data_IF_717521667902
#
_entry.id   IF_717521667902
#
_cell.length_a   1.000
_cell.length_b   1.000
_cell.length_c   1.000
_cell.angle_alpha   90.00
_cell.angle_beta   90.00
_cell.angle_gamma   90.00
#
_symmetry.space_group_name_H-M   'P 1'
#
loop_
_entity.id
_entity.type
_entity.pdbx_description
1 polymer ?
#
# COMPACT_ATOMS: atom_id res chain seq x y z
N UNK A 1 -2.91 27.47 13.49
CA UNK A 1 -3.81 26.53 12.87
C UNK A 1 -4.36 25.99 14.64
N UNK A 2 -5.11 25.59 14.71
CA UNK A 2 -5.73 24.68 16.19
C UNK A 2 -5.24 23.46 15.66
N UNK A 3 -4.61 22.76 16.14
CA UNK A 3 -3.74 21.17 16.89
C UNK A 3 -5.37 20.43 16.80
N UNK A 4 -5.34 20.13 15.58
CA UNK A 4 -7.09 18.64 15.35
C UNK A 4 -6.96 18.01 16.77
N UNK A 5 -7.64 17.73 17.31
CA UNK A 5 -7.83 17.25 18.51
C UNK A 5 -8.02 15.61 18.11
N UNK A 6 -7.21 14.48 18.33
CA UNK A 6 -7.95 13.42 18.21
C UNK A 6 -8.88 12.69 18.74
N UNK A 7 -9.27 12.22 18.59
CA UNK A 7 -10.81 11.80 18.83
C UNK A 7 -10.94 10.44 18.27
N UNK A 8 -11.63 9.48 18.57
CA UNK A 8 -12.53 8.79 17.78
C UNK A 8 -13.17 9.11 16.85
N UNK A 9 -13.75 9.85 16.54
CA UNK A 9 -14.34 10.18 15.11
C UNK A 9 -13.34 10.89 14.45
N UNK A 10 -12.38 11.24 14.75
CA UNK A 10 -11.20 11.86 13.79
C UNK A 10 -10.19 10.45 13.36
N UNK A 11 -9.95 9.52 14.16
CA UNK A 11 -9.12 8.04 14.01
C UNK A 11 -9.59 6.90 13.14
N UNK A 12 -10.72 7.31 13.44
CA UNK A 12 -11.72 5.72 12.82
C UNK A 12 -12.16 5.95 11.63
N UNK A 13 -11.56 5.28 10.08
CA UNK A 13 -12.25 5.33 9.34
C UNK A 13 -13.01 3.61 8.48
N UNK A 14 -13.91 3.93 8.52
CA UNK A 14 -15.45 2.86 8.48
C UNK A 14 -14.92 2.67 6.72
N UNK A 15 -15.59 1.02 6.62
CA UNK A 15 -16.14 0.57 5.62
C UNK A 15 -15.40 0.98 4.13
N UNK A 16 -13.84 1.20 4.25
CA UNK A 16 -12.65 1.58 3.38
C UNK A 16 -12.83 0.32 2.27
N UNK A 17 -13.68 -0.62 2.72
CA UNK A 17 -13.53 -1.85 1.71
C UNK A 17 -14.97 -1.72 0.73
N UNK A 18 -15.83 -0.91 0.65
CA UNK A 18 -16.97 -0.36 0.02
C UNK A 18 -16.75 0.12 -1.13
N UNK A 19 -16.13 0.87 -1.65
CA UNK A 19 -16.20 2.15 -2.35
C UNK A 19 -14.97 1.42 -3.67
N UNK A 20 -15.77 1.25 -4.90
CA UNK A 20 -15.04 1.21 -5.95
C UNK A 20 -13.74 1.77 -6.29
N UNK A 21 -12.87 1.60 -7.48
CA UNK A 21 -11.94 2.26 -7.97
C UNK A 21 -10.66 2.97 -6.92
N UNK A 22 -9.97 4.15 -6.99
CA UNK A 22 -8.89 4.47 -6.23
C UNK A 22 -9.88 5.51 -5.46
N UNK A 23 -9.35 5.29 -4.31
CA UNK A 23 -10.29 6.05 -3.25
C UNK A 23 -9.05 6.62 -2.24
N UNK A 24 -9.10 8.18 -1.77
CA UNK A 24 -7.70 8.59 -0.70
C UNK A 24 -8.86 8.52 0.51
N UNK A 25 -8.52 7.54 1.19
CA UNK A 25 -8.87 7.89 2.70
C UNK A 25 -8.48 8.41 4.06
N UNK A 26 -6.99 8.84 3.91
CA UNK A 26 -6.15 9.57 4.98
C UNK A 26 -5.41 10.44 3.95
N UNK A 27 -5.12 11.49 4.03
CA UNK A 27 -3.80 12.93 3.97
C UNK A 27 -4.54 13.87 5.00
N UNK A 28 -3.40 14.86 4.55
CA UNK A 28 -3.06 16.04 5.50
C UNK A 28 -4.06 16.73 5.49
N UNK A 29 -4.85 16.91 4.24
CA UNK A 29 -5.87 17.93 4.19
C UNK A 29 -7.77 17.09 5.31
N UNK A 30 -7.54 15.98 5.30
CA UNK A 30 -8.47 15.04 5.43
C UNK A 30 -8.71 14.62 7.25
N UNK A 31 -7.20 14.83 7.97
CA UNK A 31 -7.05 13.48 9.15
C UNK A 31 -5.55 14.76 9.37
N UNK A 32 -5.54 14.26 10.79
CA UNK A 32 -4.54 14.89 11.47
C UNK A 32 -3.53 13.96 11.05
N UNK A 33 -2.35 13.84 10.18
CA UNK A 33 -1.74 13.30 9.56
C UNK A 33 -0.82 13.97 8.75
N UNK A 34 0.28 14.42 8.59
CA UNK A 34 1.71 14.91 7.91
C UNK A 34 2.11 14.40 7.00
N UNK A 35 2.25 13.02 6.65
CA UNK A 35 3.28 13.18 5.52
C UNK A 35 2.66 11.43 5.25
N UNK A 36 1.58 11.10 5.72
CA UNK A 36 1.12 10.01 5.48
C UNK A 36 -0.30 9.79 4.79
N UNK A 37 -0.18 9.34 3.08
CA UNK A 37 -1.90 8.90 2.83
C UNK A 37 -1.94 8.14 2.75
N UNK A 38 -3.04 7.17 2.48
CA UNK A 38 -3.80 5.61 2.80
C UNK A 38 -4.97 6.13 1.99
N UNK A 39 -4.99 4.73 0.72
CA UNK A 39 -6.07 4.62 -0.34
C UNK A 39 -6.28 3.29 -0.59
N UNK A 40 -7.10 3.15 -1.06
CA UNK A 40 -7.56 1.76 -1.69
C UNK A 40 -8.10 2.22 -3.07
N UNK A 41 -7.20 0.82 -4.30
CA UNK A 41 -7.54 0.91 -4.89
C UNK A 41 -8.55 -0.91 -5.25
N UNK A 42 -10.01 -0.94 -5.47
CA UNK A 42 -10.51 -1.77 -5.40
C UNK A 42 -11.47 -2.17 -6.97
N UNK A 43 -11.06 -3.09 -7.58
CA UNK A 43 -11.65 -3.47 -9.26
C UNK A 43 -12.37 -5.05 -9.19
N UNK A 44 -13.66 -4.72 -9.94
CA UNK A 44 -14.20 -6.41 -9.50
C UNK A 44 -13.25 -7.05 -11.58
N UNK A 45 -13.77 -7.77 -11.24
CA UNK A 45 -13.91 -8.61 -12.72
C UNK A 45 -14.16 -7.89 -13.90
N UNK A 46 -13.48 -7.52 -14.83
CA UNK A 46 -13.49 -7.04 -15.97
C UNK A 46 -13.72 -5.42 -16.27
N UNK A 47 -13.96 -4.83 -14.90
CA UNK A 47 -12.90 -3.62 -14.70
C UNK A 47 -12.36 -2.87 -15.75
N UNK A 48 -12.07 -1.64 -16.36
CA UNK A 48 -11.16 -1.27 -16.65
C UNK A 48 -10.20 -1.30 -16.52
N UNK A 49 -8.60 -1.52 -16.68
CA UNK A 49 -7.33 -0.96 -16.23
C UNK A 49 -7.71 0.41 -15.44
N UNK A 50 -7.01 0.50 -14.48
CA UNK A 50 -6.92 2.04 -13.50
C UNK A 50 -5.80 3.08 -13.74
N UNK A 51 -5.46 3.86 -14.28
CA UNK A 51 -4.18 4.42 -14.07
C UNK A 51 -4.03 5.84 -13.20
N UNK A 52 -2.92 6.35 -13.07
CA UNK A 52 -2.53 7.18 -11.98
C UNK A 52 -0.80 7.39 -12.24
N UNK A 53 -0.64 8.83 -11.72
CA UNK A 53 0.87 9.07 -11.11
C UNK A 53 0.98 8.91 -9.89
N UNK A 54 2.05 8.23 -9.37
CA UNK A 54 2.55 8.81 -8.32
C UNK A 54 3.23 10.23 -7.87
N UNK A 55 3.05 11.19 -8.90
CA UNK A 55 3.63 12.34 -9.04
C UNK A 55 4.49 12.51 -7.84
N UNK A 56 5.02 13.50 -6.73
CA UNK A 56 6.10 13.35 -6.12
C UNK A 56 6.14 13.05 -4.90
N UNK A 57 5.23 11.55 -4.96
CA UNK A 57 5.45 10.45 -3.37
C UNK A 57 5.71 9.51 -4.19
N UNK A 58 6.32 8.20 -2.86
CA UNK A 58 6.64 7.45 -3.50
C UNK A 58 5.90 6.43 -2.99
N UNK A 59 5.05 5.19 -3.24
CA UNK A 59 3.89 4.63 -2.89
C UNK A 59 4.55 2.87 -2.70
N UNK A 60 3.80 2.61 -1.90
CA UNK A 60 3.36 0.74 -1.78
C UNK A 60 2.51 0.58 -1.83
N UNK A 61 2.14 -0.10 -3.00
CA UNK A 61 0.90 -1.29 -2.93
C UNK A 61 0.34 -2.38 -2.46
N UNK A 62 0.41 -2.75 -1.41
CA UNK A 62 0.26 -4.37 -0.98
C UNK A 62 -1.84 -4.67 -1.35
N UNK A 63 -1.63 -5.88 -2.08
CA UNK A 63 -2.50 -7.21 -2.25
C UNK A 63 -2.93 -7.30 -1.04
N UNK A 64 -4.05 -6.86 -0.08
CA UNK A 64 -5.16 -7.36 0.41
C UNK A 64 -5.99 -8.37 0.40
N UNK A 65 -6.50 -8.23 -1.10
CA UNK A 65 -7.29 -9.63 -1.42
C UNK A 65 -7.45 -10.18 -2.70
N UNK A 66 -7.71 -10.34 -3.69
CA UNK A 66 -7.58 -11.42 -5.34
C UNK A 66 -6.30 -10.95 -5.43
N UNK A 67 -6.33 -10.62 -6.79
CA UNK A 67 -4.90 -10.87 -7.67
C UNK A 67 -5.37 -8.86 -8.65
N UNK A 68 -4.12 -8.69 -9.51
CA UNK A 68 -3.68 -7.48 -9.97
C UNK A 68 -2.84 -7.77 -10.55
N UNK A 69 -2.52 -7.46 -11.59
CA UNK A 69 -1.13 -6.95 -12.72
C UNK A 69 -1.33 -5.35 -12.50
N UNK A 70 -0.14 -5.05 -12.17
CA UNK A 70 0.44 -3.69 -12.21
C UNK A 70 1.62 -3.46 -12.62
N UNK A 71 1.44 -2.66 -13.99
CA UNK A 71 2.08 -2.04 -14.90
C UNK A 71 2.98 -0.76 -14.70
N UNK A 72 4.65 -0.39 -14.45
CA UNK A 72 5.44 0.57 -14.29
C UNK A 72 6.43 0.24 -14.98
N UNK A 73 6.70 1.55 -14.80
CA UNK A 73 8.32 1.51 -15.50
C UNK A 73 8.35 0.96 -16.53
N UNK A 74 7.65 0.49 -17.48
CA UNK A 74 8.04 -0.66 -18.29
C UNK A 74 8.37 -2.08 -18.31
N UNK A 75 7.46 -2.49 -16.73
CA UNK A 75 7.95 -3.82 -16.21
C UNK A 75 6.38 -4.11 -15.80
N UNK A 76 6.26 -5.50 -15.67
CA UNK A 76 4.54 -5.61 -15.42
C UNK A 76 4.71 -6.88 -13.84
N UNK A 77 4.12 -6.56 -13.09
CA UNK A 77 3.83 -7.53 -12.02
C UNK A 77 3.09 -8.42 -11.42
N UNK A 78 2.49 -9.57 -11.87
CA UNK A 78 1.30 -9.92 -11.11
C UNK A 78 1.54 -10.20 -9.42
N UNK A 79 0.53 -9.52 -8.22
CA UNK A 79 0.52 -9.48 -7.16
C UNK A 79 -0.36 -9.96 -6.75
N UNK A 80 -0.26 -11.08 -5.88
CA UNK A 80 -1.37 -12.15 -5.01
C UNK A 80 -1.41 -11.49 -4.09
N UNK A 81 -2.27 -11.73 -2.66
CA UNK A 81 -2.76 -11.35 -1.71
C UNK A 81 -1.09 -11.23 -0.78
N UNK A 82 -1.34 -10.49 -0.11
CA UNK A 82 -0.20 -9.81 0.60
C UNK A 82 1.39 -9.92 -0.23
N UNK A 83 1.30 -10.00 -1.76
CA UNK A 83 2.32 -8.82 -1.97
C UNK A 83 2.10 -7.56 -2.33
N UNK A 84 3.64 -7.45 -2.09
CA UNK A 84 3.81 -5.84 -1.93
C UNK A 84 4.35 -5.24 -3.35
N UNK A 85 4.16 -3.72 -3.94
CA UNK A 85 4.89 -3.47 -4.65
C UNK A 85 5.50 -1.78 -4.43
N UNK A 86 6.71 -1.61 -4.33
CA UNK A 86 7.28 -0.29 -3.84
C UNK A 86 7.32 0.42 -5.14
N UNK A 87 6.61 1.62 -5.55
CA UNK A 87 6.61 2.60 -6.32
C UNK A 87 7.46 3.89 -6.70
N UNK A 88 8.18 3.80 -7.19
CA UNK A 88 8.79 5.43 -6.62
C UNK A 88 8.23 6.64 -7.52
N UNK A 89 8.94 7.58 -6.86
CA UNK A 89 8.12 9.14 -7.14
C UNK A 89 8.19 8.76 -8.61
N UNK A 90 7.59 10.17 -9.72
CA UNK A 90 7.44 10.70 -11.37
C UNK A 90 7.03 8.92 -11.58
N UNK A 91 6.50 8.13 -11.22
CA UNK A 91 6.14 6.57 -12.08
C UNK A 91 4.74 6.81 -12.62
N UNK A 92 4.19 6.34 -13.87
CA UNK A 92 3.20 5.97 -14.20
C UNK A 92 2.60 4.85 -13.88
N UNK A 93 1.56 4.39 -13.33
CA UNK A 93 1.23 2.88 -12.46
C UNK A 93 -0.15 2.66 -13.27
N UNK A 94 -0.24 1.61 -14.09
CA UNK A 94 -1.32 1.16 -14.45
C UNK A 94 -2.00 -0.23 -13.57
N UNK A 95 -3.57 -0.48 -12.90
CA UNK A 95 -3.26 -1.53 -12.43
C UNK A 95 -4.79 -1.95 -12.97
N UNK A 96 -4.43 -3.53 -13.43
CA UNK A 96 -5.40 -3.99 -13.85
C UNK A 96 -6.11 -5.40 -12.83
N UNK A 97 -7.55 -5.48 -12.96
CA UNK A 97 -7.56 -6.82 -12.06
C UNK A 97 -7.24 -8.25 -12.91
N UNK A 98 -7.29 -9.08 -12.24
CA UNK A 98 -7.19 -10.21 -12.41
C UNK A 98 -8.19 -11.35 -12.10
N UNK A 99 -8.49 -12.69 -12.70
CA UNK A 99 -9.93 -13.41 -11.82
C UNK A 99 -10.75 -12.72 -10.71
N UNK A 100 -10.93 -12.86 -10.28
CA UNK A 100 -12.39 -12.24 -9.32
C UNK A 100 -12.46 -10.81 -9.07
N UNK A 101 -10.85 -10.14 -9.24
CA UNK A 101 -10.88 -8.86 -8.96
C UNK A 101 -10.15 -8.76 -8.23
N UNK A 102 -9.68 -7.43 -7.52
CA UNK A 102 -8.31 -6.74 -6.46
C UNK A 102 -9.08 -6.06 -5.45
N UNK A 103 -8.71 -5.89 -4.22
CA UNK A 103 -8.15 -4.57 -3.47
C UNK A 103 -6.83 -4.69 -2.93
N UNK A 104 -6.93 -3.39 -2.88
CA UNK A 104 -4.79 -2.91 -2.68
C UNK A 104 -4.91 -1.88 -1.90
N UNK A 105 -4.61 -2.30 -0.61
CA UNK A 105 -3.89 -1.04 0.09
C UNK A 105 -3.01 -0.16 -0.57
N UNK A 106 -3.05 1.42 -0.86
CA UNK A 106 -2.27 2.56 -1.38
C UNK A 106 -1.57 2.95 -0.19
N UNK A 107 -0.47 3.33 0.21
CA UNK A 107 0.18 4.14 1.22
C UNK A 107 1.30 4.94 0.27
N UNK A 108 0.88 6.18 0.43
CA UNK A 108 2.39 6.84 -0.14
C UNK A 108 2.73 8.01 0.71
N UNK A 109 4.01 8.66 0.59
CA UNK A 109 4.45 10.09 1.12
C UNK A 109 5.41 10.74 0.18
N UNK A 110 5.11 11.93 0.55
CA UNK A 110 6.46 13.10 -0.14
C UNK A 110 7.61 12.29 -0.44
N UNK A 111 8.35 12.49 -0.83
CA UNK A 111 9.59 12.28 -1.18
C UNK A 111 10.42 12.80 -1.94
N UNK A 112 11.74 13.31 -1.75
CA UNK A 112 12.62 14.19 -2.66
C UNK A 112 13.42 13.41 -3.51
N UNK A 113 14.28 12.43 -2.90
CA UNK A 113 14.82 11.65 -3.80
C UNK A 113 13.86 10.16 -4.24
N UNK A 114 15.22 9.45 -5.13
CA UNK A 114 14.49 8.77 -6.14
C UNK A 114 14.44 7.02 -6.02
N UNK A 115 14.11 6.56 -5.27
CA UNK A 115 14.39 4.35 -4.96
C UNK A 115 14.23 3.55 -6.27
N UNK A 116 14.57 2.53 -6.24
CA UNK A 116 14.20 1.68 -6.85
C UNK A 116 13.17 1.36 -6.92
N UNK A 117 12.57 0.70 -8.14
CA UNK A 117 11.27 0.30 -8.00
C UNK A 117 11.52 -1.47 -7.35
N UNK A 118 10.90 -1.71 -6.68
CA UNK A 118 10.86 -2.94 -5.63
C UNK A 118 9.50 -4.00 -5.57
N UNK A 119 9.96 -5.45 -5.80
CA UNK A 119 8.42 -6.07 -5.61
C UNK A 119 9.19 -7.06 -4.64
N UNK A 120 8.01 -7.55 -3.59
CA UNK A 120 8.15 -8.17 -2.60
C UNK A 120 7.02 -9.16 -2.42
N UNK A 121 7.50 -10.38 -2.65
CA UNK A 121 6.60 -11.65 -2.76
C UNK A 121 6.28 -11.91 -1.16
N UNK A 122 5.12 -12.18 -0.76
CA UNK A 122 4.99 -12.47 0.33
C UNK A 122 5.41 -13.73 0.78
N UNK A 123 5.49 -14.90 -0.17
CA UNK A 123 5.74 -16.17 0.17
C UNK A 123 7.66 -15.93 0.54
N UNK A 124 8.04 -15.31 0.00
CA UNK A 124 9.41 -14.93 0.52
C UNK A 124 10.10 -14.15 2.00
N UNK A 125 8.75 -13.46 2.06
CA UNK A 125 8.79 -12.38 3.10
C UNK A 125 8.72 -14.14 4.55
N UNK A 126 7.68 -15.09 4.40
CA UNK A 126 7.44 -16.37 5.22
C UNK A 126 8.51 -16.62 5.55
N UNK A 127 9.99 -17.03 4.47
CA UNK A 127 11.02 -17.79 4.79
C UNK A 127 11.75 -16.88 5.20
N UNK A 128 11.81 -15.80 5.50
CA UNK A 128 12.86 -14.59 5.94
C UNK A 128 12.54 -14.32 7.76
N UNK A 129 13.24 -15.35 8.65
CA UNK A 129 12.74 -14.57 10.16
C UNK A 129 13.16 -13.31 10.57
N UNK A 130 13.91 -12.56 9.74
CA UNK A 130 14.10 -11.32 9.61
C UNK A 130 12.74 -10.48 9.60
N UNK A 131 11.77 -10.95 8.49
CA UNK A 131 10.73 -10.23 8.02
C UNK A 131 9.64 -11.00 8.67
N UNK A 132 9.54 -12.00 8.89
CA UNK A 132 8.55 -12.68 9.22
C UNK A 132 8.59 -13.70 10.88
N UNK A 133 8.22 -12.97 12.06
CA UNK A 133 8.56 -13.26 13.40
C UNK A 133 7.26 -12.95 14.10
N UNK A 134 7.13 -14.25 15.29
CA UNK A 134 6.01 -13.78 16.41
C UNK A 134 6.92 -12.88 17.47
N UNK A 135 6.33 -11.69 18.28
CA UNK A 135 5.98 -10.99 18.85
C UNK A 135 5.17 -10.89 19.98
N UNK A 136 5.71 -10.33 21.42
CA UNK A 136 4.58 -9.82 22.19
C UNK A 136 4.42 -10.88 23.86
N UNK A 137 3.76 -10.82 24.25
CA UNK A 137 3.45 -11.30 25.58
C UNK A 137 2.41 -12.91 25.94
N UNK A 138 2.42 -13.57 26.66
CA UNK A 138 1.36 -14.38 27.13
C UNK A 138 0.05 -14.27 26.10
N UNK A 139 -0.31 -12.94 26.46
CA UNK A 139 -1.81 -12.11 26.04
C UNK A 139 -1.86 -11.37 25.20
N UNK A 140 -1.02 -10.72 24.34
CA UNK A 140 -0.68 -10.20 23.18
C UNK A 140 0.13 -10.39 22.52
N UNK A 141 0.21 -11.86 21.85
CA UNK A 141 0.88 -12.42 20.96
C UNK A 141 0.33 -12.16 19.63
N UNK A 142 1.62 -11.56 18.88
CA UNK A 142 1.41 -11.12 16.94
C UNK A 142 2.28 -12.07 16.46
N UNK A 143 1.89 -12.05 14.92
CA UNK A 143 2.71 -12.64 14.28
C UNK A 143 2.83 -11.53 13.39
N UNK A 144 4.30 -10.79 12.58
CA UNK A 144 4.56 -10.22 12.22
C UNK A 144 5.02 -10.34 10.72
N UNK A 145 4.70 -9.44 9.53
CA UNK A 145 5.27 -9.99 8.50
C UNK A 145 5.50 -8.56 7.92
N UNK A 146 6.66 -8.57 7.68
CA UNK A 146 7.41 -7.33 7.55
C UNK A 146 7.37 -7.08 5.61
N UNK A 147 6.53 -6.55 4.66
CA UNK A 147 6.29 -6.38 3.71
C UNK A 147 7.29 -4.88 3.05
N UNK A 148 7.33 -4.15 2.88
CA UNK A 148 7.76 -3.38 2.90
C UNK A 148 8.72 -2.53 4.38
N UNK A 149 9.61 -2.25 4.75
CA UNK A 149 10.37 -1.73 5.60
C UNK A 149 11.85 -1.91 4.94
N UNK A 150 12.93 -2.47 6.11
CA UNK A 150 14.37 -2.55 6.15
C UNK A 150 14.56 -3.19 5.07
N UNK A 151 13.86 -4.31 4.48
CA UNK A 151 14.05 -4.90 2.87
C UNK A 151 13.81 -4.40 1.66
N UNK A 152 13.36 -3.10 2.27
CA UNK A 152 12.86 -2.04 0.92
C UNK A 152 14.20 -0.43 0.63
N UNK A 153 14.60 -0.54 0.05
CA UNK A 153 15.17 0.75 -0.52
C UNK A 153 13.87 2.27 -0.51
N UNK A 154 13.85 2.90 0.52
CA UNK A 154 12.74 4.18 0.53
C UNK A 154 13.39 4.92 1.24
N UNK A 155 13.04 6.19 1.24
CA UNK A 155 13.33 7.79 1.86
C UNK A 155 13.54 7.90 3.11
N UNK A 156 13.23 6.67 3.79
CA UNK A 156 13.38 6.92 5.34
C UNK A 156 13.05 5.57 5.62
N UNK A 157 13.78 4.73 5.95
CA UNK A 157 14.13 3.13 6.73
C UNK A 157 14.20 3.36 7.95
#
# INVERSE_FOLDING_TARGET
MAASILNEKSCVVRATNKQKGRTSWLAPEKAAVTNLYYGRIILDSGDAPLEFSTGTHETGLVCLNGRAVVETAGKSFELGRYDALYVPRDSQVRVAPLDAGCDLAELSAPVTGQYPLQFVSFADVLKDPTLHFATGGPNDQRELHILIGKNVQAAES
#
